data_IF_984950622878
#
_entry.id   IF_984950622878
#
_cell.length_a   1.000
_cell.length_b   1.000
_cell.length_c   1.000
_cell.angle_alpha   90.00
_cell.angle_beta   90.00
_cell.angle_gamma   90.00
#
_symmetry.space_group_name_H-M   'P 1'
#
loop_
_entity.id
_entity.type
_entity.pdbx_description
1 polymer ?
#
# COMPACT_ATOMS: atom_id res chain seq x y z
N UNK A 1 1.86 34.47 -44.19
CA UNK A 1 0.24 34.60 -43.59
C UNK A 1 -0.34 33.89 -43.06
N UNK A 2 -0.70 33.81 -41.63
CA UNK A 2 -1.17 33.06 -40.67
C UNK A 2 -2.36 32.80 -40.36
N UNK A 3 -2.65 32.04 -40.63
CA UNK A 3 -3.93 31.30 -40.23
C UNK A 3 -4.67 31.56 -39.02
N UNK A 4 -5.18 31.77 -38.54
CA UNK A 4 -5.44 32.33 -37.00
C UNK A 4 -6.63 31.28 -36.90
N UNK A 5 -6.52 30.14 -36.22
CA UNK A 5 -7.45 28.74 -35.64
C UNK A 5 -8.48 29.66 -34.82
N UNK A 6 -9.40 29.92 -35.15
CA UNK A 6 -10.38 30.71 -33.99
C UNK A 6 -11.26 29.07 -33.31
N UNK A 7 -10.56 28.98 -31.80
CA UNK A 7 -11.22 27.96 -30.88
C UNK A 7 -12.49 29.01 -30.69
N UNK A 8 -12.84 27.97 -30.71
CA UNK A 8 -14.97 28.22 -30.43
C UNK A 8 -14.81 27.45 -28.93
N UNK A 9 -14.81 28.15 -28.35
CA UNK A 9 -14.67 27.94 -26.92
C UNK A 9 -16.13 27.87 -26.54
N UNK A 10 -16.73 26.75 -27.28
CA UNK A 10 -18.51 26.12 -26.42
C UNK A 10 -17.67 25.53 -25.56
N UNK A 11 -17.70 26.26 -23.96
CA UNK A 11 -17.61 26.19 -22.79
C UNK A 11 -19.64 25.72 -22.46
N UNK A 12 -19.70 24.75 -22.58
CA UNK A 12 -20.94 23.95 -22.24
C UNK A 12 -20.50 23.76 -20.83
N UNK A 13 -22.07 24.55 -20.21
CA UNK A 13 -21.97 24.13 -18.90
C UNK A 13 -21.76 23.50 -18.26
N UNK A 14 -20.79 23.35 -17.24
CA UNK A 14 -20.31 22.22 -16.82
C UNK A 14 -21.30 22.21 -15.42
N UNK A 15 -22.88 21.95 -15.92
CA UNK A 15 -23.76 21.00 -14.98
C UNK A 15 -25.22 21.57 -15.61
N UNK A 16 -25.91 20.20 -15.67
CA UNK A 16 -27.26 20.03 -16.42
C UNK A 16 -28.27 20.66 -15.08
N UNK A 17 -29.11 22.20 -15.15
CA UNK A 17 -30.25 22.54 -14.54
C UNK A 17 -30.42 21.36 -13.53
N UNK A 18 -30.86 21.44 -12.26
CA UNK A 18 -31.26 20.75 -11.38
C UNK A 18 -32.68 19.91 -11.59
N UNK A 19 -33.04 18.93 -12.29
CA UNK A 19 -34.14 18.13 -11.84
C UNK A 19 -34.63 18.23 -10.55
N UNK A 20 -35.90 18.58 -10.11
CA UNK A 20 -36.16 18.72 -8.84
C UNK A 20 -36.15 17.28 -7.72
N UNK A 21 -35.69 17.46 -6.70
CA UNK A 21 -35.63 16.80 -5.61
C UNK A 21 -34.79 15.40 -5.54
N UNK A 22 -33.83 15.51 -5.74
CA UNK A 22 -32.73 14.20 -5.92
C UNK A 22 -31.60 14.63 -6.06
N UNK A 23 -30.80 14.88 -4.59
CA UNK A 23 -28.91 15.19 -4.23
C UNK A 23 -28.88 14.35 -4.70
N UNK A 24 -27.37 14.92 -4.62
CA UNK A 24 -26.12 14.10 -5.20
C UNK A 24 -25.68 13.06 -4.17
N UNK A 25 -26.02 12.55 -3.18
CA UNK A 25 -25.63 11.76 -2.20
C UNK A 25 -26.86 10.57 -2.31
N UNK A 26 -28.29 11.19 -2.13
CA UNK A 26 -29.22 10.61 -2.73
C UNK A 26 -29.16 9.56 -4.14
N UNK A 27 -28.39 10.41 -5.15
CA UNK A 27 -28.56 9.54 -6.27
C UNK A 27 -27.08 8.49 -6.61
N UNK A 28 -26.45 8.63 -5.73
CA UNK A 28 -25.31 7.50 -5.43
C UNK A 28 -25.46 6.53 -4.76
N UNK A 29 -26.31 6.78 -3.64
CA UNK A 29 -26.63 5.63 -2.27
C UNK A 29 -27.93 4.75 -2.83
N UNK A 30 -28.60 5.60 -3.33
CA UNK A 30 -29.79 4.65 -4.02
C UNK A 30 -29.63 3.26 -4.71
N UNK A 31 -30.60 2.49 -5.05
CA UNK A 31 -30.03 1.10 -5.91
C UNK A 31 -30.28 1.65 -7.11
N UNK A 32 -29.51 0.90 -7.90
CA UNK A 32 -30.66 0.90 -9.45
C UNK A 32 -32.31 0.38 -9.96
N UNK A 33 -32.14 -0.63 -9.10
CA UNK A 33 -33.98 -0.38 -9.18
C UNK A 33 -34.56 0.54 -8.84
N UNK A 34 -34.48 0.97 -7.09
CA UNK A 34 -35.13 1.93 -6.71
C UNK A 34 -35.15 3.32 -7.74
N UNK A 35 -33.96 3.87 -7.90
CA UNK A 35 -33.67 4.81 -8.75
C UNK A 35 -34.60 5.17 -9.85
N UNK A 36 -34.82 3.48 -10.91
CA UNK A 36 -35.17 3.32 -11.56
C UNK A 36 -36.79 3.90 -11.75
N UNK A 37 -37.24 2.91 -10.64
CA UNK A 37 -38.75 3.64 -10.11
C UNK A 37 -39.15 4.78 -9.63
N UNK A 38 -38.10 5.37 -8.91
CA UNK A 38 -38.63 6.81 -8.74
C UNK A 38 -38.22 7.27 -9.56
N UNK A 39 -37.53 7.49 -10.61
CA UNK A 39 -37.61 8.56 -12.03
C UNK A 39 -38.75 8.02 -12.89
N UNK A 40 -39.30 6.46 -12.47
CA UNK A 40 -40.74 6.72 -13.30
C UNK A 40 -41.69 7.27 -13.10
N UNK A 41 -42.15 7.36 -11.84
CA UNK A 41 -42.87 7.13 -10.52
C UNK A 41 -43.37 8.58 -10.45
N UNK A 42 -42.29 9.83 -10.95
CA UNK A 42 -42.10 11.16 -10.86
C UNK A 42 -42.77 11.65 -12.37
N UNK A 43 -42.37 10.59 -13.52
CA UNK A 43 -42.95 11.07 -14.37
C UNK A 43 -42.27 11.83 -15.66
N UNK A 44 -40.71 11.09 -15.00
CA UNK A 44 -39.77 12.20 -16.26
C UNK A 44 -39.57 11.50 -17.54
N UNK A 45 -39.54 12.12 -18.71
CA UNK A 45 -39.04 11.61 -19.95
C UNK A 45 -37.84 10.80 -20.46
N UNK A 46 -37.95 10.84 -21.14
CA UNK A 46 -36.43 9.41 -21.68
C UNK A 46 -35.43 10.44 -21.51
N UNK A 47 -35.27 11.23 -22.09
CA UNK A 47 -34.11 12.22 -22.27
C UNK A 47 -33.69 12.40 -20.44
N UNK A 48 -34.61 12.48 -19.94
CA UNK A 48 -34.65 12.68 -18.40
C UNK A 48 -34.04 11.94 -17.42
N UNK A 49 -34.43 10.90 -17.67
CA UNK A 49 -34.06 9.66 -16.88
C UNK A 49 -32.58 9.29 -17.14
N UNK A 50 -31.99 9.39 -18.61
CA UNK A 50 -30.94 9.31 -18.83
C UNK A 50 -29.86 10.30 -18.94
N UNK A 51 -30.23 11.67 -18.60
CA UNK A 51 -29.25 12.73 -17.70
C UNK A 51 -28.99 12.92 -16.33
N UNK A 52 -30.04 11.70 -15.91
CA UNK A 52 -30.26 11.56 -14.55
C UNK A 52 -28.91 10.40 -14.29
N UNK A 53 -28.89 9.44 -14.50
CA UNK A 53 -27.64 7.93 -15.07
C UNK A 53 -26.50 8.70 -15.52
N UNK A 54 -26.95 9.37 -16.14
CA UNK A 54 -25.22 9.99 -17.10
C UNK A 54 -24.94 10.88 -15.35
N UNK A 55 -25.56 11.78 -14.60
CA UNK A 55 -25.00 12.39 -13.48
C UNK A 55 -24.80 11.41 -12.39
N UNK A 56 -25.47 10.19 -11.98
CA UNK A 56 -24.93 9.39 -11.28
C UNK A 56 -23.80 8.84 -11.11
N UNK A 57 -23.40 8.32 -12.73
CA UNK A 57 -22.11 7.83 -13.36
C UNK A 57 -20.88 8.66 -12.83
N UNK A 58 -20.95 9.88 -13.01
CA UNK A 58 -20.13 11.03 -13.14
C UNK A 58 -19.90 10.98 -11.54
N UNK A 59 -20.95 11.09 -10.65
CA UNK A 59 -20.87 11.26 -8.91
C UNK A 59 -19.73 10.19 -8.72
N UNK A 60 -20.31 8.78 -9.14
CA UNK A 60 -20.10 7.95 -8.63
C UNK A 60 -18.21 7.34 -9.20
N UNK A 61 -18.08 7.79 -10.38
CA UNK A 61 -16.85 7.63 -10.84
C UNK A 61 -15.81 8.54 -10.00
N UNK A 62 -16.32 9.69 -9.58
CA UNK A 62 -15.71 10.39 -8.51
C UNK A 62 -15.27 10.29 -7.63
N UNK A 63 -15.85 9.64 -6.96
CA UNK A 63 -15.86 8.23 -5.62
C UNK A 63 -14.87 7.47 -5.66
N UNK A 64 -15.12 6.96 -6.87
CA UNK A 64 -14.15 5.51 -7.26
C UNK A 64 -12.87 5.83 -7.36
N UNK A 65 -12.59 7.22 -8.09
CA UNK A 65 -11.28 8.51 -8.36
C UNK A 65 -10.77 8.23 -7.09
N UNK A 66 -11.57 9.05 -5.63
CA UNK A 66 -11.02 9.15 -4.78
C UNK A 66 -10.66 7.99 -3.74
N UNK A 67 -11.68 7.00 -3.92
CA UNK A 67 -11.16 5.12 -3.27
C UNK A 67 -9.71 4.77 -3.90
N UNK A 68 -9.61 4.70 -5.14
CA UNK A 68 -8.48 4.45 -5.75
C UNK A 68 -7.16 5.21 -5.48
N UNK A 69 -6.94 6.23 -5.27
CA UNK A 69 -6.17 6.83 -4.52
C UNK A 69 -5.64 6.60 -3.26
N UNK A 70 -6.92 6.74 -2.20
CA UNK A 70 -6.88 6.67 -0.68
C UNK A 70 -6.26 4.61 -1.18
N UNK A 71 -6.69 4.04 -1.69
CA UNK A 71 -6.23 2.42 -1.71
C UNK A 71 -4.43 2.45 -2.00
N UNK A 72 -4.30 3.41 -2.97
CA UNK A 72 -3.13 3.40 -3.53
C UNK A 72 -2.29 3.91 -2.43
N UNK A 73 -2.39 4.94 -1.39
CA UNK A 73 -1.66 5.51 -0.69
C UNK A 73 -1.70 4.49 0.27
N UNK A 74 -2.50 3.61 0.93
CA UNK A 74 -2.80 3.01 1.97
C UNK A 74 -1.82 1.80 1.87
N UNK A 75 -2.14 0.98 0.05
CA UNK A 75 -0.86 0.55 -0.38
C UNK A 75 0.41 0.52 -0.06
N UNK A 76 1.26 2.11 -0.71
CA UNK A 76 2.31 2.43 -0.34
C UNK A 76 2.87 2.79 0.75
N UNK A 77 2.27 2.95 2.14
CA UNK A 77 2.36 2.89 3.27
C UNK A 77 2.56 1.90 4.24
N UNK A 78 1.70 0.66 3.43
CA UNK A 78 1.73 -0.44 3.97
C UNK A 78 3.25 -1.59 3.80
N UNK A 79 3.88 -0.55 2.85
CA UNK A 79 5.14 -1.29 2.34
C UNK A 79 6.02 -0.76 2.45
N UNK A 80 6.00 0.32 2.44
CA UNK A 80 6.88 1.42 3.63
C UNK A 80 7.15 1.13 5.17
N UNK A 81 6.46 0.51 5.12
CA UNK A 81 6.14 -0.32 6.93
C UNK A 81 7.21 -1.22 7.02
N UNK A 82 6.05 -2.28 6.20
CA UNK A 82 7.13 -3.47 6.09
C UNK A 82 8.36 -3.43 5.73
N UNK A 83 8.78 -2.51 4.81
CA UNK A 83 10.43 -2.37 4.53
C UNK A 83 11.15 -2.58 5.87
N UNK A 84 10.52 -1.20 6.19
CA UNK A 84 11.38 -0.70 7.90
C UNK A 84 11.29 -2.09 8.95
N UNK A 85 10.35 -2.22 8.74
CA UNK A 85 10.58 -3.84 9.82
C UNK A 85 11.66 -4.47 9.09
N UNK A 86 11.13 -5.32 7.99
CA UNK A 86 12.11 -6.17 7.30
C UNK A 86 13.48 -5.60 7.53
N UNK A 87 13.91 -4.25 7.56
CA UNK A 87 15.44 -3.65 7.65
C UNK A 87 15.89 -3.80 9.05
N UNK A 88 14.68 -3.57 10.40
CA UNK A 88 15.15 -3.59 11.38
C UNK A 88 15.44 -5.27 11.66
N UNK A 89 14.95 -5.65 11.36
CA UNK A 89 15.25 -7.14 11.63
C UNK A 89 16.79 -8.00 11.37
N UNK A 90 16.72 -7.14 9.53
CA UNK A 90 17.82 -7.83 8.84
C UNK A 90 19.22 -6.77 10.10
N UNK A 91 19.05 -5.92 10.59
CA UNK A 91 20.00 -4.98 11.73
C UNK A 91 20.69 -5.60 12.48
N UNK A 92 19.22 -5.97 13.57
CA UNK A 92 19.11 -6.81 14.87
C UNK A 92 20.02 -8.67 14.73
N UNK A 93 19.44 -9.19 13.34
CA UNK A 93 20.48 -10.58 12.79
C UNK A 93 21.47 -10.37 12.58
N UNK A 94 22.28 -9.10 12.37
CA UNK A 94 23.65 -8.74 11.64
C UNK A 94 24.01 -8.56 12.97
N UNK A 95 23.90 -7.98 14.21
CA UNK A 95 24.32 -7.68 15.12
C UNK A 95 24.64 -8.68 16.01
N UNK A 96 23.00 -9.99 16.05
CA UNK A 96 23.37 -11.02 16.66
C UNK A 96 24.45 -11.72 16.38
N UNK A 97 24.85 -11.91 15.04
CA UNK A 97 25.66 -12.89 14.44
C UNK A 97 26.91 -11.91 14.48
N UNK A 98 27.28 -11.43 14.46
CA UNK A 98 28.28 -10.34 14.87
C UNK A 98 28.86 -11.00 16.50
N UNK A 99 27.85 -10.90 17.25
CA UNK A 99 27.78 -11.12 18.61
C UNK A 99 28.57 -13.00 19.63
N UNK A 100 27.68 -13.58 18.32
CA UNK A 100 27.60 -15.50 18.17
C UNK A 100 29.49 -15.14 17.84
N UNK A 101 29.81 -14.95 16.82
CA UNK A 101 30.74 -14.88 16.11
C UNK A 101 32.17 -14.46 17.23
N UNK A 102 31.98 -12.91 17.64
CA UNK A 102 32.71 -12.98 18.62
C UNK A 102 33.11 -14.28 19.74
N UNK A 103 31.83 -14.14 20.20
CA UNK A 103 32.44 -15.35 21.32
C UNK A 103 32.57 -16.47 20.78
N UNK A 104 32.50 -17.11 19.88
CA UNK A 104 33.17 -18.64 18.97
C UNK A 104 34.17 -17.90 19.31
N UNK A 105 35.00 -16.94 18.71
CA UNK A 105 36.26 -16.85 18.92
C UNK A 105 36.82 -16.75 20.34
N UNK A 106 36.17 -16.38 21.47
CA UNK A 106 36.64 -15.92 22.15
C UNK A 106 36.58 -17.52 23.12
N UNK A 107 35.84 -18.17 22.87
CA UNK A 107 36.01 -19.71 23.54
C UNK A 107 37.25 -20.31 23.04
N UNK A 108 37.50 -20.00 21.36
CA UNK A 108 38.64 -20.81 20.40
C UNK A 108 39.84 -20.38 21.57
N UNK A 109 40.05 -18.75 21.89
CA UNK A 109 41.04 -18.67 22.68
C UNK A 109 40.98 -18.77 23.79
N UNK A 110 40.37 -19.08 24.72
CA UNK A 110 40.45 -19.82 25.60
C UNK A 110 40.60 -21.46 26.03
N UNK A 111 40.13 -22.49 25.12
CA UNK A 111 40.73 -23.45 24.95
C UNK A 111 41.72 -23.98 24.36
N UNK A 112 42.48 -23.04 23.18
CA UNK A 112 43.76 -23.20 22.41
C UNK A 112 45.14 -22.69 24.06
N UNK A 113 44.52 -21.59 24.46
CA UNK A 113 44.90 -21.14 25.81
C UNK A 113 45.34 -22.48 26.83
N UNK A 114 44.17 -22.97 27.16
CA UNK A 114 44.47 -24.21 28.16
C UNK A 114 45.08 -25.12 27.48
N UNK A 115 44.82 -25.85 26.48
CA UNK A 115 45.76 -26.77 25.56
C UNK A 115 47.37 -26.51 25.69
N UNK A 116 47.15 -25.81 25.22
CA UNK A 116 48.91 -24.87 25.42
C UNK A 116 49.76 -25.48 26.69
N UNK A 117 48.57 -24.73 27.88
CA UNK A 117 48.99 -24.32 29.26
C UNK A 117 48.90 -26.30 29.63
N UNK A 118 48.22 -27.30 28.96
CA UNK A 118 48.23 -28.83 29.51
C UNK A 118 49.95 -29.06 28.86
N UNK A 119 49.99 -28.86 27.48
CA UNK A 119 50.94 -29.31 26.58
C UNK A 119 52.72 -28.67 27.37
N UNK A 120 52.40 -27.91 28.30
CA UNK A 120 53.41 -27.00 28.58
C UNK A 120 53.94 -27.74 29.87
N UNK A 121 53.21 -28.25 30.70
CA UNK A 121 53.06 -28.76 31.87
C UNK A 121 52.79 -30.19 31.86
N UNK A 122 52.78 -30.80 30.76
CA UNK A 122 52.90 -32.37 30.68
C UNK A 122 52.00 -33.19 30.61
N UNK A 123 50.61 -32.52 31.02
CA UNK A 123 48.98 -32.77 31.68
C UNK A 123 48.77 -33.89 29.72
N UNK A 124 48.59 -34.92 29.57
CA UNK A 124 47.87 -35.94 29.64
C UNK A 124 46.46 -35.33 28.72
N UNK A 125 46.50 -34.90 27.34
CA UNK A 125 45.67 -34.72 26.30
C UNK A 125 44.75 -35.80 26.05
N UNK A 126 43.43 -36.00 26.47
CA UNK A 126 42.84 -37.14 25.38
C UNK A 126 42.80 -36.72 24.39
N UNK A 127 42.66 -38.04 23.42
CA UNK A 127 42.47 -37.87 21.55
C UNK A 127 41.21 -37.21 21.50
N UNK A 128 40.48 -37.36 21.63
CA UNK A 128 39.10 -36.58 21.07
C UNK A 128 39.30 -34.72 20.87
N UNK A 129 40.70 -34.22 21.88
CA UNK A 129 40.59 -32.91 22.09
C UNK A 129 42.17 -32.57 21.30
N UNK A 130 42.48 -33.58 20.64
CA UNK A 130 43.88 -33.07 19.90
C UNK A 130 43.60 -33.22 18.37
N UNK A 131 43.00 -32.05 17.99
CA UNK A 131 42.60 -31.53 16.38
C UNK A 131 41.61 -30.52 16.41
N UNK A 132 41.16 -29.77 17.32
CA UNK A 132 40.16 -28.84 17.22
C UNK A 132 40.74 -27.80 16.89
#
# INVERSE_FOLDING_TARGET
MEAKRERKSSLAPLSPCPVPDITDDELVTISVRDLNRTLKMRGLNREEIVRMKQRRRTLKNRGYAASCRIKRIEQKDELETKKSYEWTELEQMHDDNEQIRREVGNWKNKYKALLQFAIQNEIPIPAELEGC
#
